data_IF_122132624722
#
_entry.id   IF_122132624722
#
_cell.length_a   1.000
_cell.length_b   1.000
_cell.length_c   1.000
_cell.angle_alpha   90.00
_cell.angle_beta   90.00
_cell.angle_gamma   90.00
#
_symmetry.space_group_name_H-M   'P 1'
#
loop_
_entity.id
_entity.type
_entity.pdbx_description
1 polymer ?
#
# COMPACT_ATOMS: atom_id res chain seq x y z
N UNK A 1 11.46 12.48 33.23
CA UNK A 1 10.41 11.40 33.42
C UNK A 1 9.79 11.83 32.46
N UNK A 2 9.19 13.86 32.54
CA UNK A 2 8.50 13.93 31.37
C UNK A 2 8.42 14.06 29.98
N UNK A 3 9.62 14.46 29.59
CA UNK A 3 9.91 14.48 28.15
C UNK A 3 9.96 12.65 27.42
N UNK A 4 10.43 12.16 28.71
CA UNK A 4 10.22 10.59 27.85
C UNK A 4 8.75 9.72 27.98
N UNK A 5 8.00 9.91 28.56
CA UNK A 5 6.53 9.86 28.62
C UNK A 5 5.79 10.63 27.28
N UNK A 6 6.08 12.13 26.72
CA UNK A 6 5.70 12.77 25.58
C UNK A 6 6.38 12.10 24.68
N UNK A 7 7.84 11.46 24.43
CA UNK A 7 8.10 11.16 23.23
C UNK A 7 7.54 9.52 23.04
N UNK A 8 7.22 8.54 24.05
CA UNK A 8 6.60 7.09 24.03
C UNK A 8 4.95 7.61 23.58
N UNK A 9 4.26 9.11 23.64
CA UNK A 9 3.05 8.67 23.02
C UNK A 9 2.89 8.85 21.88
N UNK A 10 4.22 9.89 21.31
CA UNK A 10 4.17 10.16 19.83
C UNK A 10 4.74 9.05 19.14
N UNK A 11 5.44 8.27 19.45
CA UNK A 11 5.64 7.23 18.61
C UNK A 11 4.72 6.26 18.27
N UNK A 12 3.91 5.89 19.64
CA UNK A 12 2.76 4.91 19.38
C UNK A 12 2.03 5.74 18.41
N UNK A 13 1.79 6.98 18.06
CA UNK A 13 0.81 7.53 17.72
C UNK A 13 1.02 7.56 15.90
N UNK A 14 2.51 7.69 15.60
CA UNK A 14 3.25 7.52 14.40
C UNK A 14 3.31 5.53 14.11
N UNK A 15 3.15 4.84 14.84
CA UNK A 15 3.11 3.56 14.53
C UNK A 15 1.81 3.29 14.48
N UNK A 16 0.78 3.59 15.04
CA UNK A 16 -0.58 3.34 15.03
C UNK A 16 -1.19 3.67 13.54
N UNK A 17 -0.32 5.35 12.91
CA UNK A 17 -1.25 5.51 11.54
C UNK A 17 -0.84 4.90 10.44
N UNK A 18 0.29 4.72 10.75
CA UNK A 18 1.00 4.15 9.55
C UNK A 18 0.76 2.32 8.99
N UNK A 19 0.12 1.87 10.03
CA UNK A 19 -0.17 0.54 10.35
C UNK A 19 -1.86 0.95 10.16
N UNK A 20 -2.87 1.99 10.36
CA UNK A 20 -4.36 2.00 9.50
C UNK A 20 -4.13 2.39 8.26
N UNK A 21 -2.90 3.54 7.52
CA UNK A 21 -2.25 3.73 6.63
C UNK A 21 -2.53 2.10 6.06
N UNK A 22 -1.51 1.55 5.92
CA UNK A 22 -1.47 0.09 5.31
C UNK A 22 -2.55 -0.64 5.28
N UNK A 23 -3.41 -0.90 5.55
CA UNK A 23 -5.01 -1.41 6.23
C UNK A 23 -5.97 -0.12 5.07
N UNK A 24 -5.62 0.66 5.54
CA UNK A 24 -6.78 1.56 4.43
C UNK A 24 -6.03 1.27 2.71
N UNK A 25 -5.02 1.61 2.34
CA UNK A 25 -4.68 1.33 1.08
C UNK A 25 -4.75 -0.10 0.59
N UNK A 26 -4.54 -0.78 1.70
CA UNK A 26 -4.84 -2.02 1.23
C UNK A 26 -6.25 -2.85 0.58
N UNK A 27 -7.24 -2.42 1.52
CA UNK A 27 -8.57 -1.95 1.30
C UNK A 27 -8.51 -1.21 0.05
N UNK A 28 -8.16 0.18 -0.64
CA UNK A 28 -8.57 0.50 -1.54
C UNK A 28 -7.75 0.13 -2.82
N UNK A 29 -6.27 -0.63 -2.97
CA UNK A 29 -5.73 -1.69 -3.93
C UNK A 29 -7.03 -2.62 -4.24
N UNK A 30 -7.66 -3.13 -3.68
CA UNK A 30 -8.71 -4.31 -3.92
C UNK A 30 -9.70 -3.77 -4.25
N UNK A 31 -9.96 -2.85 -3.93
CA UNK A 31 -11.21 -1.94 -4.71
C UNK A 31 -10.89 -1.29 -6.07
N UNK A 32 -9.78 -0.98 -6.36
CA UNK A 32 -8.67 0.05 -7.65
C UNK A 32 -8.18 -1.09 -8.31
N UNK A 33 -7.61 -2.68 -8.27
CA UNK A 33 -7.91 -3.12 -8.88
C UNK A 33 -8.94 -3.78 -9.88
N UNK A 34 -8.70 -3.57 -11.55
CA UNK A 34 -9.31 -4.18 -12.29
C UNK A 34 -9.12 -6.00 -12.31
N UNK A 35 -10.05 -6.05 -13.20
CA UNK A 35 -9.58 -7.37 -13.75
C UNK A 35 -8.51 -7.26 -15.05
N UNK A 36 -7.60 -7.29 -14.60
CA UNK A 36 -6.84 -7.17 -15.88
C UNK A 36 -6.82 -7.88 -16.96
N UNK A 37 -7.56 -7.33 -18.51
CA UNK A 37 -7.61 -8.09 -19.57
C UNK A 37 -5.80 -7.80 -20.21
N UNK A 38 -5.20 -9.00 -20.17
CA UNK A 38 -3.89 -9.26 -20.76
C UNK A 38 -4.02 -9.72 -21.75
N UNK A 39 -4.53 -8.50 -22.90
CA UNK A 39 -4.36 -8.21 -24.34
C UNK A 39 -3.33 -9.50 -24.86
N UNK A 40 -1.68 -9.13 -24.42
CA UNK A 40 -0.97 -9.78 -24.44
C UNK A 40 -1.00 -11.81 -23.78
N UNK A 41 -2.14 -11.96 -23.61
CA UNK A 41 -2.13 -13.22 -23.18
C UNK A 41 -3.23 -14.17 -24.11
N UNK A 42 -3.16 -13.59 -25.50
CA UNK A 42 -4.21 -14.07 -26.73
C UNK A 42 -2.42 -14.94 -27.65
N UNK A 43 -1.77 -15.13 -26.92
CA UNK A 43 -0.45 -15.99 -27.52
C UNK A 43 -0.35 -17.16 -26.79
N UNK A 44 -0.72 -17.06 -25.40
CA UNK A 44 -0.43 -18.26 -24.48
C UNK A 44 -1.38 -18.51 -23.58
N UNK A 45 -2.41 -19.71 -24.07
CA UNK A 45 -3.70 -20.37 -23.43
C UNK A 45 -3.20 -20.77 -21.72
N UNK A 46 -2.50 -20.25 -20.59
CA UNK A 46 -2.22 -20.57 -19.94
C UNK A 46 -2.63 -19.69 -18.16
N UNK A 47 -2.74 -18.12 -18.80
CA UNK A 47 -3.15 -17.55 -17.25
C UNK A 47 -4.36 -17.30 -17.38
N UNK A 48 -5.26 -17.72 -16.59
CA UNK A 48 -6.42 -17.45 -15.67
C UNK A 48 -6.15 -16.28 -14.83
N UNK A 49 -7.04 -15.28 -15.57
CA UNK A 49 -7.14 -13.53 -14.98
C UNK A 49 -7.58 -14.39 -13.60
N UNK A 50 -6.94 -14.17 -12.72
CA UNK A 50 -6.85 -14.79 -10.90
C UNK A 50 -7.09 -12.62 -10.62
N UNK A 51 -7.91 -12.45 -9.86
CA UNK A 51 -8.16 -11.19 -9.08
C UNK A 51 -6.97 -11.62 -7.68
N UNK A 52 -6.48 -10.72 -7.50
CA UNK A 52 -6.03 -10.37 -6.13
C UNK A 52 -6.34 -10.90 -4.81
N UNK A 53 -6.28 -11.40 -4.12
CA UNK A 53 -7.23 -11.35 -2.56
C UNK A 53 -6.50 -10.05 -2.12
N UNK A 54 -7.70 -10.25 -0.84
CA UNK A 54 -7.29 -9.09 -0.02
C UNK A 54 -6.05 -8.95 0.89
N UNK A 55 -5.71 -10.12 1.24
CA UNK A 55 -4.59 -10.49 2.00
C UNK A 55 -3.06 -10.29 0.92
N UNK A 56 -3.35 -9.94 -0.24
CA UNK A 56 -2.32 -9.83 -1.43
C UNK A 56 -2.50 -8.34 -1.87
N UNK A 57 -3.51 -7.71 -1.76
CA UNK A 57 -3.34 -6.17 -1.93
C UNK A 57 -3.19 -5.42 -0.54
N UNK A 58 -2.88 -5.79 0.52
CA UNK A 58 -2.64 -5.56 1.97
C UNK A 58 -1.25 -5.67 1.98
N UNK A 59 -0.47 -7.06 1.63
CA UNK A 59 0.69 -7.39 1.13
C UNK A 59 1.06 -6.06 0.56
N UNK A 60 0.55 -6.06 -0.79
CA UNK A 60 1.31 -4.87 -1.54
C UNK A 60 1.03 -3.74 -1.33
N UNK A 61 0.24 -3.14 -0.37
CA UNK A 61 0.33 -1.74 0.34
C UNK A 61 1.77 -1.75 1.32
N UNK A 62 1.42 -2.98 1.95
CA UNK A 62 2.96 -2.79 3.33
C UNK A 62 3.90 -2.96 2.37
N UNK A 63 4.70 -3.55 1.30
CA UNK A 63 5.77 -3.25 0.63
C UNK A 63 6.36 -2.33 0.33
N UNK A 64 4.44 -1.84 -0.48
CA UNK A 64 4.94 -0.28 -0.88
C UNK A 64 5.20 1.10 0.00
N UNK A 65 4.72 0.96 1.15
CA UNK A 65 4.99 2.07 2.04
C UNK A 65 5.99 1.79 2.86
N UNK A 66 6.58 0.21 2.75
CA UNK A 66 8.34 0.10 3.42
C UNK A 66 8.99 0.15 2.00
N UNK A 67 8.71 0.58 1.05
CA UNK A 67 9.81 0.58 -0.44
C UNK A 67 10.40 -0.39 -0.31
N UNK A 68 10.17 -1.93 -0.37
CA UNK A 68 10.57 -3.02 -0.66
C UNK A 68 10.49 -3.30 -1.85
N UNK A 69 8.80 -3.29 -2.82
CA UNK A 69 8.45 -3.49 -3.67
C UNK A 69 8.93 -4.74 -4.39
N UNK A 70 8.27 -5.74 -4.20
CA UNK A 70 8.46 -7.04 -4.96
C UNK A 70 8.17 -7.36 -6.28
N UNK A 71 8.59 -8.27 -6.62
CA UNK A 71 8.17 -8.19 -8.16
C UNK A 71 7.01 -9.09 -8.58
N UNK A 72 6.39 -10.03 -7.87
CA UNK A 72 5.34 -11.18 -7.52
C UNK A 72 4.31 -10.74 -7.74
N UNK A 73 3.55 -9.24 -7.18
CA UNK A 73 2.40 -8.88 -7.74
C UNK A 73 2.40 -8.13 -8.60
N UNK A 74 3.23 -8.54 -9.99
CA UNK A 74 3.41 -8.34 -11.26
C UNK A 74 2.81 -6.89 -11.86
N UNK A 75 3.32 -5.68 -11.84
CA UNK A 75 3.23 -4.53 -11.33
C UNK A 75 1.90 -4.22 -12.24
N UNK A 76 0.95 -4.08 -10.93
CA UNK A 76 -0.56 -3.36 -11.28
C UNK A 76 -0.54 -2.11 -12.06
N UNK A 77 -0.77 -2.12 -13.46
CA UNK A 77 -0.33 -1.19 -14.25
C UNK A 77 -1.32 -0.05 -14.65
N UNK A 78 -2.64 -0.07 -13.47
CA UNK A 78 -3.61 0.63 -13.61
C UNK A 78 -3.20 2.67 -13.16
N UNK A 79 -3.24 2.95 -14.04
CA UNK A 79 -3.41 4.31 -13.74
C UNK A 79 -3.71 4.52 -12.20
N UNK A 80 -4.95 3.71 -12.07
CA UNK A 80 -5.52 4.57 -10.56
C UNK A 80 -4.44 3.95 -9.52
N UNK A 81 -3.97 2.72 -9.58
CA UNK A 81 -3.22 2.44 -8.69
C UNK A 81 -1.62 3.21 -8.57
N UNK A 82 -1.43 3.77 -9.70
CA UNK A 82 -0.12 4.79 -9.92
C UNK A 82 -0.89 6.14 -8.95
N UNK A 83 -2.14 6.88 -8.69
CA UNK A 83 -2.57 7.89 -7.88
C UNK A 83 -2.55 6.94 -7.10
N UNK A 84 -3.02 5.98 -6.47
CA UNK A 84 -2.81 5.50 -5.13
C UNK A 84 -1.74 5.16 -4.58
N UNK A 85 -0.81 5.09 -5.45
CA UNK A 85 0.71 5.17 -4.74
C UNK A 85 1.30 6.51 -4.24
N UNK A 86 1.07 7.45 -5.33
CA UNK A 86 1.43 8.59 -4.95
C UNK A 86 0.77 9.21 -3.36
N UNK A 87 -0.94 9.04 -3.46
CA UNK A 87 -1.23 9.39 -2.36
C UNK A 87 -0.85 8.70 -0.87
N UNK A 88 -0.59 7.42 -0.92
CA UNK A 88 0.29 6.26 0.03
C UNK A 88 1.42 7.54 0.28
N UNK A 89 1.94 7.67 -0.46
CA UNK A 89 3.67 8.27 -0.31
C UNK A 89 3.36 9.79 0.44
N UNK A 90 2.50 10.29 -0.28
CA UNK A 90 2.09 11.61 0.61
C UNK A 90 1.88 11.81 1.78
N UNK A 91 1.11 10.49 2.16
CA UNK A 91 0.14 10.01 3.72
C UNK A 91 1.05 9.60 4.45
N UNK A 92 2.47 8.86 3.89
CA UNK A 92 3.26 8.96 4.93
C UNK A 92 4.29 9.80 5.55
N UNK A 93 4.77 10.57 4.45
CA UNK A 93 5.04 11.93 4.42
C UNK A 93 4.36 12.87 5.69
N UNK A 94 2.81 13.04 5.48
CA UNK A 94 2.65 13.99 6.58
C UNK A 94 2.35 12.90 7.87
N UNK A 95 2.16 11.96 8.09
CA UNK A 95 2.14 11.12 9.41
C UNK A 95 3.62 11.60 9.59
N UNK A 96 4.42 11.27 9.45
CA UNK A 96 6.08 11.30 9.95
C UNK A 96 6.02 13.27 10.40
N UNK A 97 5.60 14.20 9.21
CA UNK A 97 5.73 15.63 9.72
C UNK A 97 4.83 15.71 11.14
N UNK A 98 3.80 14.74 11.33
CA UNK A 98 3.12 15.73 12.41
C UNK A 98 3.80 14.42 13.85
N UNK A 99 4.46 13.73 13.62
CA UNK A 99 5.18 12.82 14.17
C UNK A 99 6.26 13.59 14.96
N UNK A 100 7.07 14.33 14.40
CA UNK A 100 7.72 15.25 14.66
C UNK A 100 7.30 16.81 15.31
N UNK A 101 6.74 17.07 15.32
CA UNK A 101 6.09 18.88 15.74
C UNK A 101 5.57 17.75 17.29
#
# INVERSE_FOLDING_TARGET
>A
MLLHLHFFKKTKYFIFYNLLAVLFFGVLYYFLQDYDYDELSLVSNIHKKKRYSMLDCMYFSLITQTTVGYEDHGGIRLERIKIANIVQLLSIFFISALSLE
#
